data_IF_839443653219
#
_entry.id   IF_839443653219
#
_cell.length_a   1.000
_cell.length_b   1.000
_cell.length_c   1.000
_cell.angle_alpha   90.00
_cell.angle_beta   90.00
_cell.angle_gamma   90.00
#
_symmetry.space_group_name_H-M   'P 1'
#
loop_
_entity.id
_entity.type
_entity.pdbx_description
1 polymer ?
#
# COMPACT_ATOMS: atom_id res chain seq x y z
N UNK A 1 0.40 10.33 -7.78
CA UNK A 1 1.28 10.50 -7.21
C UNK A 1 2.46 9.81 -7.94
N UNK A 2 3.71 9.90 -7.80
CA UNK A 2 5.10 9.41 -7.69
C UNK A 2 5.36 8.14 -7.30
N UNK A 3 5.99 7.22 -7.59
CA UNK A 3 5.98 6.06 -7.26
C UNK A 3 7.12 6.36 -5.59
N UNK A 4 8.11 7.48 -6.07
CA UNK A 4 8.68 7.57 -4.91
C UNK A 4 7.79 7.88 -3.75
N UNK A 5 6.53 8.79 -4.20
CA UNK A 5 5.80 9.60 -2.85
C UNK A 5 5.13 8.13 -2.40
N UNK A 6 4.75 7.16 -3.30
CA UNK A 6 3.58 6.04 -3.13
C UNK A 6 4.64 4.96 -2.10
N UNK A 7 5.58 4.91 -2.55
CA UNK A 7 7.06 4.44 -1.54
C UNK A 7 7.40 4.95 -0.36
N UNK A 8 7.53 5.87 -0.61
CA UNK A 8 7.30 7.14 1.09
C UNK A 8 6.47 6.71 1.79
N UNK A 9 5.12 7.03 1.73
CA UNK A 9 3.90 7.15 2.22
C UNK A 9 3.22 5.40 2.86
N UNK A 10 3.99 4.07 1.95
CA UNK A 10 3.97 2.99 2.51
C UNK A 10 4.97 2.66 3.41
N UNK A 11 5.86 3.08 2.88
CA UNK A 11 7.16 3.04 4.10
C UNK A 11 6.52 3.24 5.46
N UNK A 12 6.16 4.75 5.62
CA UNK A 12 5.54 5.60 6.86
C UNK A 12 4.95 4.28 7.28
N UNK A 13 3.98 4.19 6.55
CA UNK A 13 2.82 3.48 6.90
C UNK A 13 3.01 1.83 7.56
N UNK A 14 4.06 1.47 7.28
CA UNK A 14 4.50 0.20 7.86
C UNK A 14 5.64 0.39 9.14
N UNK A 15 6.42 1.81 8.90
CA UNK A 15 7.44 2.02 10.39
C UNK A 15 7.05 2.70 11.44
N UNK A 16 5.80 3.26 11.16
CA UNK A 16 5.34 4.18 12.22
C UNK A 16 3.93 3.51 12.65
N UNK A 17 4.19 1.89 12.18
CA UNK A 17 2.77 1.05 12.67
C UNK A 17 2.82 0.21 13.81
N UNK A 18 2.30 -0.56 15.10
CA UNK A 18 2.66 -1.51 16.11
C UNK A 18 2.95 -2.69 14.89
N UNK A 19 3.91 -3.26 15.43
CA UNK A 19 4.75 -4.57 14.27
C UNK A 19 3.64 -5.40 14.48
N UNK A 20 2.79 -5.54 14.81
CA UNK A 20 1.62 -6.61 14.97
C UNK A 20 0.87 -6.20 14.01
N UNK A 21 0.58 -4.88 13.49
CA UNK A 21 -0.24 -4.29 12.61
C UNK A 21 0.18 -3.83 10.95
N UNK A 22 1.85 -4.07 10.72
CA UNK A 22 2.21 -3.77 9.93
C UNK A 22 1.76 -4.28 8.66
N UNK A 23 1.29 -5.53 8.75
CA UNK A 23 0.76 -6.39 7.58
C UNK A 23 -0.96 -5.65 7.25
N UNK A 24 -1.51 -5.20 8.30
CA UNK A 24 -2.99 -4.54 8.38
C UNK A 24 -2.49 -3.11 7.29
N UNK A 25 -1.61 -2.62 7.72
CA UNK A 25 -1.22 -1.08 7.54
C UNK A 25 -0.92 -0.58 5.66
N UNK A 26 -0.12 -2.38 5.26
CA UNK A 26 -0.19 -2.32 3.80
C UNK A 26 -1.63 -2.63 2.85
N UNK A 27 -2.41 -3.14 3.78
CA UNK A 27 -3.75 -3.34 3.71
C UNK A 27 -4.24 -2.24 3.09
N UNK A 28 -4.24 -1.30 3.97
CA UNK A 28 -4.91 -0.25 4.06
C UNK A 28 -4.14 0.80 3.09
N UNK A 29 -3.22 0.89 3.12
CA UNK A 29 -2.46 1.40 2.35
C UNK A 29 -2.82 0.79 1.06
N UNK A 30 -3.17 0.10 0.60
CA UNK A 30 -3.48 -0.63 -1.15
C UNK A 30 -5.20 -0.22 -0.93
N UNK A 31 -5.63 -0.14 0.18
CA UNK A 31 -7.27 0.34 0.04
C UNK A 31 -7.36 1.84 -0.36
N UNK A 32 -6.22 2.25 0.09
CA UNK A 32 -6.57 4.33 0.07
C UNK A 32 -5.94 4.79 -1.31
N UNK A 33 -4.36 4.30 -1.19
CA UNK A 33 -4.21 4.51 -2.85
C UNK A 33 -4.73 4.11 -3.81
N UNK A 34 -5.16 2.91 -4.19
CA UNK A 34 -5.78 2.34 -5.04
C UNK A 34 -5.67 3.19 -6.50
N UNK A 35 -6.62 4.03 -6.51
CA UNK A 35 -7.30 5.35 -7.28
C UNK A 35 -5.85 5.59 -8.44
N UNK A 36 -4.69 6.08 -7.49
CA UNK A 36 -3.53 6.72 -7.53
C UNK A 36 -2.36 5.55 -8.79
N UNK A 37 -2.70 4.59 -7.96
CA UNK A 37 -1.70 3.75 -8.53
C UNK A 37 -2.69 2.68 -9.68
N UNK A 38 -3.79 2.06 -10.20
CA UNK A 38 -4.51 2.30 -11.20
C UNK A 38 -3.99 3.07 -12.37
N UNK A 39 -4.08 4.48 -11.60
CA UNK A 39 -3.86 5.99 -13.10
C UNK A 39 -2.98 5.67 -13.32
N UNK A 40 -1.79 5.71 -12.96
CA UNK A 40 -0.49 5.52 -13.15
C UNK A 40 -0.02 4.38 -13.46
N UNK A 41 -0.48 3.52 -13.53
CA UNK A 41 -0.24 1.94 -14.08
C UNK A 41 1.05 1.58 -13.51
N UNK A 42 1.67 1.58 -11.78
CA UNK A 42 2.58 0.84 -11.29
C UNK A 42 2.01 -0.54 -10.46
N UNK A 43 2.91 -1.31 -10.78
CA UNK A 43 3.09 -2.53 -10.21
C UNK A 43 3.27 -2.59 -8.45
N UNK A 44 2.48 -3.75 -7.76
CA UNK A 44 2.79 -3.34 -6.34
C UNK A 44 4.44 -4.20 -6.46
N UNK A 45 4.98 -4.97 -7.23
CA UNK A 45 6.72 -5.01 -6.77
C UNK A 45 7.20 -3.60 -7.46
N UNK A 46 6.72 -2.47 -8.12
CA UNK A 46 7.46 -0.88 -8.13
C UNK A 46 6.88 -0.33 -6.75
N UNK A 47 5.77 -0.74 -6.45
CA UNK A 47 5.95 -0.09 -5.56
C UNK A 47 6.79 -0.29 -4.00
N UNK A 48 6.49 -1.99 -3.69
CA UNK A 48 7.27 -2.48 -2.90
C UNK A 48 8.57 -1.83 -2.89
N UNK A 49 9.05 -2.09 -4.19
CA UNK A 49 10.80 -1.80 -4.17
C UNK A 49 10.92 -0.40 -3.95
N UNK A 50 9.90 0.72 -4.14
CA UNK A 50 10.00 2.09 -3.62
C UNK A 50 9.91 2.23 -2.41
N UNK A 51 9.33 1.76 -1.51
CA UNK A 51 9.12 1.46 -0.20
C UNK A 51 10.36 1.13 0.73
N UNK A 52 10.66 0.27 -0.04
CA UNK A 52 12.41 -0.46 0.67
C UNK A 52 12.19 -1.75 1.86
N UNK A 53 10.34 -2.25 1.62
CA UNK A 53 9.76 -2.93 2.43
C UNK A 53 9.66 -4.37 1.92
N UNK A 54 10.36 -5.57 2.28
CA UNK A 54 10.25 -6.94 1.84
C UNK A 54 8.92 -7.05 0.87
N UNK A 55 9.24 -8.16 0.02
CA UNK A 55 8.52 -8.95 -1.00
C UNK A 55 7.35 -9.59 -0.06
N UNK A 56 7.62 -10.15 1.04
CA UNK A 56 6.82 -10.98 2.00
C UNK A 56 5.24 -10.57 2.15
N UNK A 57 5.59 -8.92 1.83
CA UNK A 57 3.77 -8.41 2.41
C UNK A 57 3.66 -7.77 0.86
N UNK A 58 4.07 -8.66 -0.27
CA UNK A 58 3.72 -8.44 -1.73
C UNK A 58 1.75 -8.80 -1.54
N UNK A 59 1.51 -9.96 -0.70
CA UNK A 59 0.08 -10.39 -0.97
C UNK A 59 -0.59 -9.73 -0.61
N UNK A 60 -0.32 -8.76 0.93
CA UNK A 60 -1.01 -8.16 1.34
C UNK A 60 -1.45 -6.45 0.69
N UNK A 61 -0.44 -6.02 0.33
CA UNK A 61 -0.62 -5.19 -1.18
C UNK A 61 -1.94 -5.50 -1.73
N UNK A 62 -1.64 -6.31 -2.56
CA UNK A 62 -2.73 -6.99 -3.64
C UNK A 62 -4.21 -7.73 -3.02
N UNK A 63 -3.99 -7.90 -1.35
CA UNK A 63 -5.56 -7.99 -1.36
C UNK A 63 -5.83 -6.81 -0.72
N UNK A 64 -5.45 -5.49 -0.50
CA UNK A 64 -5.49 -4.51 -0.15
C UNK A 64 -6.31 -3.42 -1.55
N UNK A 65 -5.53 -3.63 -2.59
CA UNK A 65 -5.80 -2.93 -4.15
C UNK A 65 -7.19 -4.06 -4.68
N UNK A 66 -7.57 -5.35 -4.41
CA UNK A 66 -8.53 -6.24 -4.71
C UNK A 66 -9.53 -5.47 -3.55
N UNK A 67 -9.49 -5.34 -2.43
CA UNK A 67 -10.49 -5.01 -1.46
C UNK A 67 -11.26 -3.44 -2.02
N UNK A 68 -10.27 -2.52 -2.19
CA UNK A 68 -10.35 -0.67 -2.98
C UNK A 68 -11.71 -1.10 -4.00
N UNK A 69 -12.33 -2.28 -4.51
CA UNK A 69 -13.22 -2.53 -5.34
C UNK A 69 -14.31 -2.54 -4.82
N UNK A 70 -14.57 -3.08 -3.60
CA UNK A 70 -16.05 -3.45 -2.70
C UNK A 70 -15.97 -2.27 -1.52
N UNK A 71 -14.73 -1.42 -1.00
CA UNK A 71 -14.77 -0.76 0.23
C UNK A 71 -14.09 0.57 -0.44
N UNK A 72 -15.26 1.44 0.71
CA UNK A 72 -14.44 2.54 0.71
C UNK A 72 -13.44 3.02 1.93
N UNK A 73 -12.78 3.61 1.91
CA UNK A 73 -11.95 4.06 3.35
C UNK A 73 -12.31 5.12 3.85
N UNK A 74 -13.28 4.78 5.75
CA UNK A 74 -13.95 5.71 6.01
C UNK A 74 -12.51 6.98 6.20
N UNK A 75 -12.87 7.88 6.13
CA UNK A 75 -12.13 9.32 6.60
C UNK A 75 -11.71 9.12 7.86
N UNK A 76 -10.50 9.42 8.54
CA UNK A 76 -10.04 9.37 9.72
C UNK A 76 -9.73 10.59 9.98
#
# INVERSE_FOLDING_TARGET
MSIEELGAVLSDMFNNSPKEDAALMIRLFGIRYAAEIKKDNYSNEEIMKASGISDVYLNELSKGLKLSEYVSSKQL
#
